data_IF_094820079174
#
_entry.id   IF_094820079174
#
_cell.length_a   1.000
_cell.length_b   1.000
_cell.length_c   1.000
_cell.angle_alpha   90.00
_cell.angle_beta   90.00
_cell.angle_gamma   90.00
#
_symmetry.space_group_name_H-M   'P 1'
#
loop_
_entity.id
_entity.type
_entity.pdbx_description
1 polymer ?
#
# COMPACT_ATOMS: atom_id res chain seq x y z
N UNK A 1 -20.91 -18.43 -29.90
CA UNK A 1 -20.98 -17.62 -30.15
C UNK A 1 -19.26 -17.08 -30.00
N UNK A 2 -18.81 -16.73 -31.34
CA UNK A 2 -17.12 -16.40 -32.30
C UNK A 2 -17.22 -14.73 -31.14
N UNK A 3 -16.06 -14.81 -29.94
CA UNK A 3 -15.89 -13.82 -29.71
C UNK A 3 -14.71 -12.95 -30.87
N UNK A 4 -15.17 -12.03 -31.28
CA UNK A 4 -14.00 -11.63 -33.01
C UNK A 4 -13.11 -11.14 -32.05
N UNK A 5 -12.02 -11.69 -32.86
CA UNK A 5 -10.39 -11.38 -32.46
C UNK A 5 -9.91 -9.99 -32.24
N UNK A 6 -10.81 -8.69 -32.93
CA UNK A 6 -10.69 -7.72 -32.76
C UNK A 6 -11.00 -7.23 -30.93
N UNK A 7 -12.72 -7.92 -30.74
CA UNK A 7 -12.91 -7.45 -29.36
C UNK A 7 -12.12 -7.71 -28.07
N UNK A 8 -11.37 -9.18 -28.49
CA UNK A 8 -10.40 -9.64 -27.21
C UNK A 8 -9.37 -8.75 -27.51
N UNK A 9 -8.73 -7.97 -28.71
CA UNK A 9 -7.44 -7.11 -28.94
C UNK A 9 -8.05 -5.97 -27.97
N UNK A 10 -9.02 -5.37 -28.21
CA UNK A 10 -9.74 -4.26 -27.55
C UNK A 10 -9.54 -4.29 -26.02
N UNK A 11 -9.93 -5.31 -25.65
CA UNK A 11 -9.99 -5.62 -23.79
C UNK A 11 -8.68 -5.86 -23.12
N UNK A 12 -7.41 -5.68 -24.18
CA UNK A 12 -6.43 -6.01 -23.45
C UNK A 12 -5.52 -4.45 -23.72
N UNK A 13 -6.20 -3.82 -23.90
CA UNK A 13 -5.55 -2.42 -24.51
C UNK A 13 -5.68 -1.13 -23.50
N UNK A 14 -6.91 -1.51 -22.45
CA UNK A 14 -7.40 -0.70 -21.63
C UNK A 14 -7.68 -0.96 -20.43
N UNK A 15 -6.82 -0.46 -18.97
CA UNK A 15 -7.04 -0.88 -17.68
C UNK A 15 -7.38 0.44 -17.22
N UNK A 16 -8.39 -0.29 -16.44
CA UNK A 16 -9.03 0.48 -15.12
C UNK A 16 -8.01 0.50 -14.19
N UNK A 17 -7.36 1.44 -13.48
CA UNK A 17 -6.62 1.12 -12.07
C UNK A 17 -7.55 2.33 -11.01
N UNK A 18 -7.33 1.45 -10.01
CA UNK A 18 -8.26 1.88 -8.68
C UNK A 18 -7.63 2.11 -7.97
N UNK A 19 -7.66 3.67 -7.14
CA UNK A 19 -6.95 3.10 -5.56
C UNK A 19 -7.85 2.36 -4.60
N UNK A 20 -7.19 2.00 -3.50
CA UNK A 20 -8.23 0.99 -2.74
C UNK A 20 -8.98 1.52 -1.40
N UNK A 21 -8.67 2.51 -0.57
CA UNK A 21 -9.29 3.12 0.64
C UNK A 21 -10.03 4.46 -0.29
N UNK A 22 -11.29 4.47 0.36
CA UNK A 22 -11.80 5.63 0.00
C UNK A 22 -12.50 5.77 -1.49
N UNK A 23 -12.29 4.46 -2.39
CA UNK A 23 -12.55 4.38 -4.06
C UNK A 23 -12.89 3.36 -4.08
N UNK A 24 -12.81 2.24 -3.61
CA UNK A 24 -13.50 1.14 -3.95
C UNK A 24 -13.93 0.43 -2.85
N UNK A 25 -12.97 0.75 -1.17
CA UNK A 25 -13.97 0.54 -0.32
C UNK A 25 -14.00 1.94 0.73
N UNK A 26 -14.90 1.18 1.81
CA UNK A 26 -14.86 2.23 3.16
C UNK A 26 -13.04 1.95 3.78
N UNK A 27 -12.32 3.11 4.22
CA UNK A 27 -10.87 3.19 4.86
C UNK A 27 -10.62 1.75 5.32
N UNK A 28 -9.80 0.80 4.91
CA UNK A 28 -9.60 0.03 5.91
C UNK A 28 -10.65 -0.83 5.96
N UNK A 29 -12.20 -1.14 5.58
CA UNK A 29 -12.74 -1.86 5.86
C UNK A 29 -13.07 -2.96 3.82
N UNK A 30 -13.66 -4.14 4.57
CA UNK A 30 -13.97 -4.98 3.13
C UNK A 30 -15.00 -3.88 2.26
N UNK A 31 -14.78 -5.31 0.51
CA UNK A 31 -15.55 -4.32 -0.34
C UNK A 31 -16.75 -4.64 -0.17
N UNK A 32 -17.85 -3.58 -0.73
CA UNK A 32 -19.50 -4.06 -1.17
C UNK A 32 -19.93 -4.97 -1.64
N UNK A 33 -20.52 -6.12 -1.42
CA UNK A 33 -20.69 -7.28 -2.91
C UNK A 33 -20.78 -6.46 -3.97
N UNK A 34 -21.46 -5.57 -4.09
CA UNK A 34 -22.36 -4.86 -5.35
C UNK A 34 -21.11 -4.51 -6.22
N UNK A 35 -20.27 -3.11 -5.11
CA UNK A 35 -19.16 -2.74 -5.98
C UNK A 35 -18.24 -3.96 -6.71
N UNK A 36 -18.03 -4.93 -5.84
CA UNK A 36 -16.84 -6.06 -6.17
C UNK A 36 -18.12 -7.15 -7.57
N UNK A 37 -18.90 -7.06 -7.45
CA UNK A 37 -19.68 -7.89 -8.65
C UNK A 37 -19.85 -6.50 -9.70
N UNK A 38 -19.86 -5.46 -9.83
CA UNK A 38 -19.55 -4.42 -10.73
C UNK A 38 -18.34 -4.58 -11.02
N UNK A 39 -16.96 -4.54 -10.33
CA UNK A 39 -15.58 -4.79 -10.92
C UNK A 39 -15.99 -5.91 -12.10
N UNK A 40 -16.00 -7.31 -11.11
CA UNK A 40 -16.34 -8.46 -12.13
C UNK A 40 -17.00 -8.31 -13.45
N UNK A 41 -18.04 -7.55 -13.80
CA UNK A 41 -19.01 -6.81 -14.40
C UNK A 41 -17.75 -6.35 -15.74
N UNK A 42 -17.43 -5.18 -15.26
CA UNK A 42 -16.05 -4.20 -15.58
C UNK A 42 -15.32 -4.97 -16.45
N UNK A 43 -14.84 -6.05 -15.91
CA UNK A 43 -13.35 -6.73 -16.37
C UNK A 43 -13.67 -8.00 -17.37
N UNK A 44 -15.16 -7.50 -18.06
CA UNK A 44 -15.04 -8.85 -19.10
C UNK A 44 -15.19 -7.73 -20.25
N UNK A 45 -15.20 -6.42 -20.04
CA UNK A 45 -14.55 -5.08 -21.05
C UNK A 45 -13.38 -4.68 -21.39
N UNK A 46 -12.88 -4.90 -20.04
CA UNK A 46 -11.20 -4.11 -19.71
C UNK A 46 -10.30 -5.07 -18.98
N UNK A 47 -9.29 -4.67 -18.62
CA UNK A 47 -8.45 -5.29 -17.88
C UNK A 47 -8.83 -4.08 -16.38
N UNK A 48 -8.80 -4.46 -15.45
CA UNK A 48 -9.03 -3.75 -13.73
C UNK A 48 -7.67 -4.56 -13.01
N UNK A 49 -7.46 -3.65 -11.91
CA UNK A 49 -5.85 -3.12 -11.34
C UNK A 49 -6.27 -2.39 -9.79
N UNK A 50 -5.87 -2.71 -9.34
CA UNK A 50 -5.94 -1.79 -7.58
C UNK A 50 -4.37 -1.05 -7.31
N UNK A 51 -4.07 -0.29 -7.12
CA UNK A 51 -2.89 0.54 -6.77
C UNK A 51 -3.12 0.53 -5.14
N UNK A 52 -2.31 0.37 -4.16
CA UNK A 52 -2.69 0.73 -2.97
C UNK A 52 -1.24 0.95 -1.94
N UNK A 53 -1.38 1.83 -1.17
CA UNK A 53 -0.08 2.00 -0.30
C UNK A 53 -0.14 1.23 0.74
N UNK A 54 -0.62 -0.32 1.25
CA UNK A 54 -0.75 -0.81 1.90
C UNK A 54 -0.11 -1.95 1.48
N UNK A 55 0.28 -2.83 2.19
CA UNK A 55 1.08 -4.16 2.30
C UNK A 55 -0.22 -5.26 1.42
N UNK A 56 0.45 -6.11 0.40
CA UNK A 56 -0.49 -7.35 0.03
C UNK A 56 -1.62 -7.66 1.23
N UNK A 57 -1.09 -7.61 2.11
CA UNK A 57 -2.08 -8.45 2.73
C UNK A 57 -3.20 -7.78 3.20
N UNK A 58 -3.54 -6.60 3.61
CA UNK A 58 -3.93 -5.59 3.72
C UNK A 58 -5.09 -5.52 2.94
N UNK A 59 -4.52 -5.53 1.69
CA UNK A 59 -4.78 -5.17 0.60
C UNK A 59 -6.42 -6.57 0.20
N UNK A 60 -5.72 -7.66 0.35
CA UNK A 60 -6.34 -8.89 0.38
C UNK A 60 -7.24 -9.12 0.92
N UNK A 61 -7.08 -8.53 2.43
CA UNK A 61 -8.29 -8.80 3.07
C UNK A 61 -9.52 -7.51 3.00
N UNK A 62 -9.05 -6.36 2.18
CA UNK A 62 -9.82 -5.58 1.77
C UNK A 62 -11.19 -6.20 0.84
N UNK A 63 -10.29 -6.88 -0.43
CA UNK A 63 -10.88 -7.17 -1.78
C UNK A 63 -10.93 -8.31 -1.78
N UNK A 64 -10.71 -9.49 -0.84
CA UNK A 64 -11.36 -10.74 -0.86
C UNK A 64 -10.95 -11.50 0.49
N UNK A 65 -11.25 -13.22 0.16
CA UNK A 65 -10.69 -13.74 1.37
C UNK A 65 -9.42 -14.56 0.98
N UNK A 66 -8.64 -14.68 1.92
CA UNK A 66 -6.69 -15.50 1.08
C UNK A 66 -6.44 -14.52 0.54
N UNK A 67 -6.40 -15.02 -0.83
CA UNK A 67 -5.45 -14.70 -2.13
C UNK A 67 -6.05 -14.66 -3.18
N UNK A 68 -8.08 -14.39 -3.28
CA UNK A 68 -8.72 -14.27 -3.98
C UNK A 68 -8.33 -12.99 -4.98
N UNK A 69 -7.93 -11.73 -4.37
CA UNK A 69 -7.52 -10.64 -4.82
C UNK A 69 -7.21 -10.82 -5.94
N UNK A 70 -5.54 -11.53 -6.13
CA UNK A 70 -4.51 -11.79 -7.40
C UNK A 70 -5.52 -12.19 -8.42
N UNK A 71 -6.62 -13.33 -7.90
CA UNK A 71 -7.25 -13.87 -9.38
C UNK A 71 -9.27 -12.98 -9.74
N UNK A 72 -9.36 -11.78 -8.55
CA UNK A 72 -9.96 -10.95 -9.05
C UNK A 72 -10.07 -10.00 -9.92
N UNK A 73 -8.62 -9.43 -10.22
CA UNK A 73 -7.67 -8.48 -11.01
C UNK A 73 -6.66 -9.08 -11.70
N UNK A 74 -6.89 -8.28 -12.46
CA UNK A 74 -5.72 -8.70 -13.34
C UNK A 74 -4.85 -7.88 -12.92
N UNK A 75 -4.26 -6.92 -12.37
CA UNK A 75 -3.16 -6.53 -11.47
C UNK A 75 -3.48 -6.03 -10.10
N UNK A 76 -2.48 -6.18 -9.34
CA UNK A 76 -2.46 -5.92 -7.62
C UNK A 76 -1.31 -5.52 -7.46
N UNK A 77 -1.12 -3.74 -7.45
CA UNK A 77 0.01 -3.30 -6.98
C UNK A 77 -0.33 -2.79 -5.38
N UNK A 78 0.85 -3.56 -4.34
CA UNK A 78 0.76 -3.77 -3.29
C UNK A 78 2.02 -2.33 -2.63
N UNK A 79 1.84 -1.50 -1.90
CA UNK A 79 3.24 -0.73 -1.24
C UNK A 79 3.60 0.27 -2.39
N UNK A 80 2.02 1.02 -3.23
CA UNK A 80 2.51 1.78 -4.48
C UNK A 80 3.05 1.26 -5.94
N UNK A 81 2.94 0.05 -5.71
CA UNK A 81 3.54 -1.02 -7.01
C UNK A 81 4.90 -1.65 -6.99
N UNK A 82 5.24 -1.39 -5.64
CA UNK A 82 6.70 -2.05 -5.40
C UNK A 82 6.79 -3.50 -4.93
N UNK A 83 5.53 -3.84 -4.56
CA UNK A 83 4.88 -5.17 -4.98
C UNK A 83 4.01 -5.47 -6.02
N UNK A 84 4.26 -6.33 -7.01
CA UNK A 84 3.43 -6.26 -8.24
C UNK A 84 3.17 -7.82 -8.88
N UNK A 85 1.63 -7.97 -8.34
CA UNK A 85 1.31 -9.26 -9.27
C UNK A 85 0.28 -8.66 -10.66
N UNK A 86 0.60 -9.71 -11.81
CA UNK A 86 -0.17 -9.39 -12.96
C UNK A 86 -0.90 -10.77 -13.26
N UNK A 87 -2.10 -10.89 -13.80
CA UNK A 87 -2.75 -12.40 -13.65
C UNK A 87 -2.31 -13.30 -12.68
N UNK A 88 -2.45 -13.07 -11.43
CA UNK A 88 -2.04 -14.24 -10.67
C UNK A 88 -0.55 -14.26 -10.33
N UNK A 89 0.32 -14.01 -10.54
CA UNK A 89 1.92 -14.28 -10.70
C UNK A 89 2.30 -13.07 -9.82
N UNK A 90 3.32 -13.14 -8.94
CA UNK A 90 3.98 -12.14 -8.65
C UNK A 90 4.92 -11.77 -9.92
N UNK A 91 5.19 -10.56 -10.30
CA UNK A 91 6.23 -10.08 -11.70
C UNK A 91 7.43 -9.87 -10.59
N UNK A 92 7.04 -8.95 -9.38
CA UNK A 92 8.56 -8.03 -9.25
C UNK A 92 8.12 -7.62 -7.79
N UNK A 93 8.71 -7.87 -6.78
CA UNK A 93 9.27 -7.22 -5.10
C UNK A 93 10.69 -6.50 -5.04
N UNK A 94 10.48 -5.13 -5.30
CA UNK A 94 11.51 -4.30 -4.98
C UNK A 94 11.42 -3.87 -3.31
N UNK A 95 12.72 -3.66 -3.20
CA UNK A 95 13.02 -3.62 -1.65
C UNK A 95 14.25 -1.96 -1.68
N UNK A 96 13.63 -1.28 -0.99
CA UNK A 96 14.52 0.29 -0.48
C UNK A 96 16.18 -0.27 -0.25
N UNK A 97 16.66 -1.16 0.10
CA UNK A 97 17.64 -1.67 0.28
C UNK A 97 18.29 -1.81 -0.93
N UNK A 98 17.55 -2.88 -1.52
CA UNK A 98 18.20 -3.12 -2.99
C UNK A 98 18.02 -1.76 -3.76
N UNK A 99 17.35 -0.78 -3.81
CA UNK A 99 17.12 0.23 -4.70
C UNK A 99 18.13 1.71 -4.15
N UNK A 100 18.28 1.67 -3.23
CA UNK A 100 19.41 2.73 -2.12
C UNK A 100 20.84 2.21 -2.37
N UNK A 101 20.78 0.90 -1.69
CA UNK A 101 22.51 0.55 -1.35
C UNK A 101 22.51 -0.39 0.04
N UNK A 102 22.92 -0.42 0.60
CA UNK A 102 23.06 -0.78 2.22
C UNK A 102 24.05 0.40 2.72
N UNK A 103 24.61 0.90 1.82
CA UNK A 103 25.53 2.61 2.73
C UNK A 103 24.78 3.63 2.91
N UNK A 104 24.00 4.07 2.13
CA UNK A 104 23.01 5.25 2.03
C UNK A 104 21.83 4.71 2.88
N UNK A 105 21.24 3.92 3.13
CA UNK A 105 20.42 3.10 3.99
C UNK A 105 20.81 3.48 5.16
N UNK A 106 22.03 2.74 5.62
CA UNK A 106 22.54 2.77 7.21
C UNK A 106 22.78 4.42 7.41
N UNK A 107 23.80 5.33 6.35
CA UNK A 107 23.34 6.25 6.50
C UNK A 107 21.84 7.33 7.28
N UNK A 108 21.21 7.10 5.99
CA UNK A 108 19.73 7.67 6.44
C UNK A 108 19.12 7.22 7.69
N UNK A 109 19.63 5.85 8.31
CA UNK A 109 18.51 5.25 9.34
C UNK A 109 19.69 5.60 10.82
N UNK A 110 21.29 6.06 9.89
CA UNK A 110 21.78 6.66 11.60
C UNK A 110 21.87 8.37 11.67
N UNK A 111 21.07 8.51 10.60
CA UNK A 111 21.13 10.47 11.09
C UNK A 111 19.67 10.43 11.43
N UNK A 112 18.63 9.18 11.05
CA UNK A 112 17.49 9.60 11.52
C UNK A 112 17.56 9.41 13.35
N UNK A 113 18.33 8.45 13.69
CA UNK A 113 18.54 7.89 14.99
C UNK A 113 19.19 8.72 16.13
N UNK A 114 20.66 9.56 15.27
CA UNK A 114 20.80 10.61 15.86
C UNK A 114 20.04 12.08 16.24
N UNK A 115 19.43 12.13 15.25
CA UNK A 115 18.44 13.68 15.23
C UNK A 115 17.45 12.69 16.29
N UNK A 116 17.07 11.72 16.33
CA UNK A 116 15.33 12.03 17.30
C UNK A 116 16.14 11.50 18.66
N UNK A 117 17.32 11.23 19.03
CA UNK A 117 17.61 11.30 20.09
C UNK A 117 18.09 12.37 20.87
N UNK A 118 18.18 13.74 20.33
CA UNK A 118 18.30 14.68 20.54
C UNK A 118 17.13 15.12 20.63
N UNK A 119 16.00 14.97 20.37
CA UNK A 119 14.55 15.12 20.59
C UNK A 119 13.86 15.19 22.05
N UNK A 120 13.32 16.21 22.55
CA UNK A 120 12.95 15.45 23.98
C UNK A 120 11.28 15.76 23.34
N UNK A 121 10.52 14.62 24.35
CA UNK A 121 8.86 15.02 23.48
C UNK A 121 8.67 14.82 25.11
N UNK A 122 7.16 15.10 25.53
CA UNK A 122 6.07 14.49 26.42
C UNK A 122 6.45 12.63 27.06
N UNK A 123 6.28 12.43 25.75
CA UNK A 123 6.66 10.72 25.71
C UNK A 123 6.86 10.64 24.34
N UNK A 124 8.02 9.16 24.29
CA UNK A 124 8.34 8.39 23.97
C UNK A 124 8.00 7.38 23.80
N UNK A 125 8.18 5.89 22.69
CA UNK A 125 7.85 4.71 22.83
C UNK A 125 8.50 3.72 21.95
N UNK A 126 8.22 3.01 21.09
CA UNK A 126 8.97 2.20 20.39
C UNK A 126 8.63 2.41 19.13
N UNK A 127 9.57 1.60 18.42
CA UNK A 127 9.06 1.24 16.84
C UNK A 127 9.62 3.07 16.10
N UNK A 128 10.96 3.73 16.47
CA UNK A 128 10.47 5.09 15.48
C UNK A 128 11.41 4.78 14.35
N UNK A 129 11.71 3.91 14.07
CA UNK A 129 11.96 3.90 12.34
C UNK A 129 10.93 2.48 12.37
N UNK A 130 10.44 1.99 10.98
CA UNK A 130 9.60 0.68 10.53
C UNK A 130 9.65 0.72 9.28
N UNK A 131 11.06 -0.64 9.12
CA UNK A 131 11.24 -0.51 8.02
C UNK A 131 10.57 -1.92 7.33
N UNK A 132 9.82 -1.02 5.56
CA UNK A 132 8.80 -1.59 5.10
C UNK A 132 9.40 -1.99 3.91
N UNK A 133 9.20 -2.64 2.84
CA UNK A 133 9.39 -3.27 1.64
C UNK A 133 9.97 -1.66 0.92
N UNK A 134 8.56 -1.11 0.23
CA UNK A 134 9.22 0.18 -0.45
C UNK A 134 9.94 1.67 0.13
N UNK A 135 9.99 1.52 1.61
CA UNK A 135 10.09 2.48 2.19
C UNK A 135 10.41 2.45 3.71
N UNK A 136 10.90 3.57 4.69
CA UNK A 136 11.09 3.16 6.15
C UNK A 136 10.05 4.70 6.26
N UNK A 137 9.32 4.34 7.99
CA UNK A 137 8.43 5.49 8.50
C UNK A 137 9.58 5.74 9.60
N UNK A 138 9.20 6.93 9.64
CA UNK A 138 9.75 7.58 10.69
C UNK A 138 8.65 8.55 11.56
N UNK A 139 9.01 7.71 12.93
CA UNK A 139 8.11 8.31 13.60
C UNK A 139 8.75 8.85 15.19
N UNK A 140 8.77 10.27 15.41
CA UNK A 140 9.63 10.40 15.99
C UNK A 140 8.95 10.50 17.85
N UNK A 141 7.86 10.51 18.20
CA UNK A 141 6.63 9.57 19.39
C UNK A 141 6.90 7.82 19.44
N UNK A 142 7.17 7.32 18.32
CA UNK A 142 7.53 5.74 17.68
C UNK A 142 5.63 5.29 17.96
N UNK A 143 5.92 4.35 16.53
CA UNK A 143 4.50 3.97 15.85
C UNK A 143 3.91 3.08 17.64
N UNK A 144 4.53 2.32 18.55
CA UNK A 144 3.91 2.09 19.25
C UNK A 144 3.08 2.63 20.19
N UNK A 145 2.64 3.44 20.09
CA UNK A 145 2.38 4.80 21.07
C UNK A 145 0.46 4.40 20.82
N UNK A 146 0.11 4.89 22.05
CA UNK A 146 -1.56 4.81 21.96
C UNK A 146 -2.60 5.73 21.20
N UNK A 147 -3.57 5.41 21.28
CA UNK A 147 -4.35 6.50 20.39
C UNK A 147 -4.22 8.02 20.56
N UNK A 148 -4.12 8.01 22.08
CA UNK A 148 -4.37 9.41 23.14
C UNK A 148 -2.95 9.68 22.81
N UNK A 149 -2.07 9.06 23.10
CA UNK A 149 -0.46 9.29 22.58
C UNK A 149 -0.79 9.98 21.56
N UNK A 150 -0.95 9.90 20.19
CA UNK A 150 -0.94 10.12 19.23
C UNK A 150 -1.85 11.29 18.53
N UNK A 151 -2.78 11.57 19.40
CA UNK A 151 -3.52 12.61 19.47
C UNK A 151 -2.68 13.93 19.68
N UNK A 152 -2.17 13.69 21.04
CA UNK A 152 -1.50 15.02 21.72
C UNK A 152 -0.17 14.88 21.07
N UNK A 153 0.57 13.91 20.40
CA UNK A 153 1.88 14.49 19.57
C UNK A 153 1.49 14.77 18.50
N UNK A 154 0.22 14.87 17.99
CA UNK A 154 -0.12 15.00 16.62
C UNK A 154 -0.64 16.76 16.99
N UNK A 155 -1.43 16.71 17.89
CA UNK A 155 -1.35 18.38 18.64
C UNK A 155 0.34 19.39 18.75
N UNK A 156 1.18 18.55 19.64
CA UNK A 156 2.41 19.26 19.91
C UNK A 156 3.08 19.55 18.16
N UNK A 157 2.87 18.53 18.04
CA UNK A 157 3.55 18.51 16.33
C UNK A 157 2.81 19.59 15.01
N UNK A 158 2.20 20.34 15.47
CA UNK A 158 1.21 21.46 15.21
C UNK A 158 2.03 22.46 15.19
N UNK A 159 2.79 22.89 16.14
CA UNK A 159 3.39 24.35 17.32
C UNK A 159 4.24 23.98 15.98
N UNK A 160 4.75 25.48 15.34
CA UNK A 160 6.20 25.76 14.58
C UNK A 160 7.18 25.77 15.46
N UNK A 161 8.75 25.64 15.24
CA UNK A 161 9.38 26.14 16.20
C UNK A 161 9.81 27.48 16.87
#
# INVERSE_FOLDING_TARGET
MAVTTEGARRKERVLCLFDVDGTLTPARQKIDPEVAAFLQKLRSRVQIGVVGGSDYSKIAEQLGEGDEVIEKFDYVFAENGTVQYKHGRLLSKQTIQNHLGEELLQDLINFCLRYMALLRLPKKRGTFIEFRNGMLNISPIGRSCTLEERIEFSELDKVPP
#
